data_IF_093705693817
#
_entry.id   IF_093705693817
#
_cell.length_a   1.000
_cell.length_b   1.000
_cell.length_c   1.000
_cell.angle_alpha   90.00
_cell.angle_beta   90.00
_cell.angle_gamma   90.00
#
_symmetry.space_group_name_H-M   'P 1'
#
loop_
_entity.id
_entity.type
_entity.pdbx_description
1 polymer ?
#
# COMPACT_ATOMS: atom_id res chain seq x y z
N UNK A 1 -39.26 -28.57 -3.91
CA UNK A 1 -39.51 -27.17 -4.24
C UNK A 1 -37.79 -26.60 -4.75
N UNK A 2 -37.43 -26.80 -5.88
CA UNK A 2 -36.48 -26.54 -6.72
C UNK A 2 -36.32 -25.18 -6.78
N UNK A 3 -35.25 -24.35 -6.57
CA UNK A 3 -35.06 -22.77 -6.89
C UNK A 3 -33.35 -22.94 -7.71
N UNK A 4 -33.47 -23.37 -8.72
CA UNK A 4 -32.43 -22.40 -10.12
C UNK A 4 -32.35 -21.38 -9.73
N UNK A 5 -31.33 -20.88 -9.41
CA UNK A 5 -30.96 -19.58 -9.42
C UNK A 5 -29.72 -19.47 -9.59
N UNK A 6 -28.76 -18.91 -11.37
CA UNK A 6 -27.76 -19.19 -11.71
C UNK A 6 -27.68 -17.47 -12.12
N UNK A 7 -26.86 -17.02 -11.04
CA UNK A 7 -26.46 -15.33 -10.90
C UNK A 7 -25.21 -15.14 -12.08
N UNK A 8 -25.88 -14.22 -13.27
CA UNK A 8 -24.35 -14.31 -13.99
C UNK A 8 -23.88 -13.01 -13.49
N UNK A 9 -22.99 -13.09 -13.19
CA UNK A 9 -22.03 -11.86 -12.82
C UNK A 9 -21.29 -11.27 -14.29
N UNK A 10 -21.68 -10.19 -14.32
CA UNK A 10 -21.28 -9.54 -15.50
C UNK A 10 -20.08 -8.71 -15.18
N UNK A 11 -18.87 -8.69 -15.37
CA UNK A 11 -17.75 -8.42 -15.15
C UNK A 11 -17.90 -7.17 -16.17
N UNK A 12 -17.90 -5.88 -15.40
CA UNK A 12 -17.63 -4.43 -15.84
C UNK A 12 -15.98 -3.93 -16.33
N UNK A 13 -15.18 -4.35 -17.10
CA UNK A 13 -13.90 -3.98 -17.25
C UNK A 13 -13.88 -2.10 -17.44
N UNK A 14 -13.50 -1.23 -16.39
CA UNK A 14 -13.21 -0.31 -16.70
C UNK A 14 -12.00 0.28 -16.97
N UNK A 15 -11.73 -0.24 -18.11
CA UNK A 15 -10.68 0.56 -18.76
C UNK A 15 -10.65 2.28 -18.28
N UNK A 16 -9.85 2.87 -17.79
CA UNK A 16 -9.28 3.95 -17.25
C UNK A 16 -7.97 4.24 -17.88
N UNK A 17 -8.65 4.92 -19.56
CA UNK A 17 -7.30 5.84 -19.99
C UNK A 17 -6.43 6.75 -19.50
N UNK A 18 -5.25 6.63 -19.31
CA UNK A 18 -4.31 7.93 -18.62
C UNK A 18 -4.18 8.34 -20.26
N UNK A 19 -4.73 9.39 -19.78
CA UNK A 19 -4.53 10.28 -21.18
C UNK A 19 -3.05 11.60 -20.37
N UNK A 20 -1.76 11.64 -21.29
CA UNK A 20 -0.89 11.78 -21.11
C UNK A 20 -1.26 13.31 -21.83
N UNK A 21 -1.34 14.24 -20.48
CA UNK A 21 -0.77 15.90 -20.50
C UNK A 21 0.67 16.08 -21.36
N UNK A 22 0.05 16.40 -22.95
CA UNK A 22 1.40 17.03 -23.09
C UNK A 22 1.37 18.64 -23.11
N UNK A 23 2.20 18.80 -22.31
CA UNK A 23 2.15 20.52 -21.90
C UNK A 23 3.22 21.46 -22.77
N UNK A 24 2.74 22.53 -23.19
CA UNK A 24 2.94 23.34 -24.62
C UNK A 24 4.04 24.26 -22.84
N UNK A 25 5.19 23.64 -22.99
CA UNK A 25 6.12 25.29 -23.29
C UNK A 25 6.99 25.74 -24.05
N UNK A 26 7.09 27.05 -23.98
CA UNK A 26 7.55 27.76 -25.48
C UNK A 26 8.81 27.99 -25.50
N UNK A 27 9.46 28.12 -26.50
CA UNK A 27 10.62 28.23 -27.38
C UNK A 27 11.66 29.15 -26.26
N UNK A 28 13.11 28.51 -26.08
CA UNK A 28 13.94 29.07 -26.14
C UNK A 28 15.22 27.88 -27.08
N UNK A 29 15.57 28.77 -27.80
CA UNK A 29 16.97 28.33 -28.61
C UNK A 29 17.55 27.42 -27.81
N UNK A 30 18.17 26.63 -28.00
CA UNK A 30 19.69 25.72 -27.18
C UNK A 30 19.64 24.43 -28.01
N UNK A 31 20.69 24.30 -28.75
CA UNK A 31 20.82 22.99 -29.29
C UNK A 31 21.58 22.31 -28.40
N UNK A 32 20.88 21.39 -27.71
CA UNK A 32 21.13 20.39 -27.32
C UNK A 32 20.88 19.19 -27.95
N UNK A 33 21.61 17.70 -28.66
CA UNK A 33 20.90 16.58 -29.43
C UNK A 33 19.62 16.13 -27.97
N UNK A 34 19.88 14.99 -28.61
CA UNK A 34 18.63 14.51 -28.23
C UNK A 34 19.42 13.28 -26.81
N UNK A 35 19.23 13.27 -25.90
CA UNK A 35 19.78 12.53 -24.56
C UNK A 35 19.26 11.04 -25.18
N UNK A 36 19.81 10.11 -25.54
CA UNK A 36 19.32 8.58 -25.81
C UNK A 36 18.90 9.19 -23.91
N UNK A 37 17.32 8.51 -24.43
CA UNK A 37 16.07 7.54 -23.07
C UNK A 37 17.17 6.22 -23.11
N UNK A 38 18.05 6.59 -21.98
CA UNK A 38 18.64 5.24 -21.65
C UNK A 38 17.62 4.02 -21.67
N UNK A 39 18.73 3.07 -22.60
CA UNK A 39 17.71 1.52 -22.55
C UNK A 39 16.40 1.09 -21.36
N UNK A 40 15.50 0.96 -21.45
CA UNK A 40 14.65 0.98 -20.74
C UNK A 40 15.44 -0.77 -19.64
N UNK A 41 15.21 -0.65 -18.46
CA UNK A 41 15.88 -1.79 -17.51
C UNK A 41 15.06 -3.16 -18.27
N UNK A 42 15.41 -3.93 -19.01
CA UNK A 42 14.81 -4.87 -19.40
C UNK A 42 14.53 -6.48 -18.14
N UNK A 43 15.08 -5.76 -17.45
CA UNK A 43 14.87 -6.45 -16.21
C UNK A 43 13.61 -6.36 -15.07
N UNK A 44 12.45 -6.89 -15.25
CA UNK A 44 10.88 -6.31 -14.02
C UNK A 44 11.51 -5.96 -12.90
N UNK A 45 12.53 -6.58 -12.38
CA UNK A 45 12.90 -6.73 -10.71
C UNK A 45 13.91 -5.13 -10.50
N UNK A 46 14.55 -4.95 -11.52
CA UNK A 46 15.28 -3.70 -11.38
C UNK A 46 13.94 -2.45 -11.50
N UNK A 47 13.45 -2.81 -12.15
CA UNK A 47 12.09 -2.17 -12.67
C UNK A 47 11.31 -1.34 -11.38
N UNK A 48 10.99 -3.01 -10.93
CA UNK A 48 10.11 -2.80 -9.40
C UNK A 48 11.18 -2.24 -8.47
N UNK A 49 12.16 -2.42 -8.41
CA UNK A 49 12.83 -2.10 -7.11
C UNK A 49 13.29 -0.13 -7.35
N UNK A 50 13.32 0.57 -8.37
CA UNK A 50 13.50 1.43 -8.96
C UNK A 50 11.79 2.19 -8.33
N UNK A 51 11.01 1.64 -8.70
CA UNK A 51 9.86 1.65 -8.43
C UNK A 51 9.45 2.48 -6.72
N UNK A 52 9.61 1.52 -6.21
CA UNK A 52 9.69 1.21 -5.00
C UNK A 52 10.19 2.27 -4.72
N UNK A 53 11.78 2.61 -4.21
CA UNK A 53 12.75 3.82 -3.95
C UNK A 53 11.99 5.02 -4.29
N UNK A 54 11.24 5.40 -5.64
CA UNK A 54 10.99 6.21 -6.16
C UNK A 54 9.41 6.96 -5.16
N UNK A 55 8.64 5.80 -5.13
CA UNK A 55 7.53 5.88 -4.44
C UNK A 55 8.15 6.36 -2.52
N UNK A 56 9.02 5.51 -2.24
CA UNK A 56 9.33 6.04 -0.55
C UNK A 56 10.01 6.90 -0.27
N UNK A 57 10.92 7.59 -1.95
CA UNK A 57 11.53 9.14 -1.54
C UNK A 57 10.28 10.07 -1.91
N UNK A 58 9.17 9.57 -2.55
CA UNK A 58 7.51 10.80 -2.44
C UNK A 58 7.48 10.72 -1.23
N UNK A 59 7.28 9.58 -0.56
CA UNK A 59 6.14 9.58 0.46
C UNK A 59 7.48 10.16 1.80
N UNK A 60 8.48 10.08 1.73
CA UNK A 60 9.73 11.18 2.72
C UNK A 60 9.53 12.47 2.58
N UNK A 61 9.05 12.93 1.33
CA UNK A 61 8.98 14.25 0.90
C UNK A 61 7.44 15.09 1.26
N UNK A 62 6.71 14.21 1.75
CA UNK A 62 5.41 15.14 1.89
C UNK A 62 4.64 14.06 3.53
N UNK A 63 5.01 13.01 3.66
CA UNK A 63 4.88 12.38 4.74
C UNK A 63 5.51 12.39 6.15
N UNK A 64 5.09 11.77 7.54
CA UNK A 64 5.95 12.64 8.77
C UNK A 64 5.70 11.19 9.80
N UNK A 65 6.02 11.40 11.02
CA UNK A 65 5.47 10.29 12.04
C UNK A 65 6.37 8.95 11.70
N UNK A 66 5.91 7.90 12.31
CA UNK A 66 6.47 6.82 12.18
C UNK A 66 5.49 5.39 12.30
N UNK A 67 5.91 4.36 11.42
CA UNK A 67 5.32 2.96 11.81
C UNK A 67 5.90 1.90 11.76
N UNK A 68 5.78 0.97 13.10
CA UNK A 68 6.18 -0.13 13.05
C UNK A 68 5.39 -1.01 13.19
N UNK A 69 5.40 -2.16 12.51
CA UNK A 69 4.70 -3.82 12.04
C UNK A 69 5.55 -4.64 12.88
N UNK A 70 5.24 -5.48 13.65
CA UNK A 70 5.51 -6.91 14.20
C UNK A 70 5.28 -8.15 13.85
N UNK A 71 5.14 -8.66 13.52
CA UNK A 71 5.02 -10.03 12.88
C UNK A 71 5.75 -11.72 13.40
N UNK A 72 5.26 -12.00 14.69
CA UNK A 72 6.13 -13.36 14.43
C UNK A 72 7.49 -12.92 14.95
N UNK A 73 7.41 -11.87 16.03
CA UNK A 73 9.21 -11.30 16.08
C UNK A 73 9.91 -10.74 15.05
N UNK A 74 9.21 -11.09 14.12
CA UNK A 74 10.54 -9.98 12.60
C UNK A 74 9.65 -8.35 12.79
N UNK A 75 10.40 -7.44 12.67
CA UNK A 75 9.90 -5.82 12.76
C UNK A 75 10.19 -5.65 11.44
N UNK A 76 9.02 -4.38 10.96
CA UNK A 76 9.39 -3.55 9.98
C UNK A 76 8.85 -2.33 10.14
N UNK A 77 9.88 -1.09 9.94
CA UNK A 77 10.05 0.13 10.53
C UNK A 77 9.82 0.77 9.06
N UNK A 78 8.86 2.16 9.42
CA UNK A 78 8.88 2.78 8.39
C UNK A 78 9.39 4.21 8.97
N UNK A 79 10.01 5.35 8.38
CA UNK A 79 10.51 6.38 8.77
C UNK A 79 9.44 7.81 8.94
N UNK A 80 8.69 7.21 7.87
CA UNK A 80 7.71 7.88 7.00
C UNK A 80 6.30 7.81 7.20
N UNK A 81 4.72 8.32 7.13
CA UNK A 81 3.85 7.62 6.96
C UNK A 81 2.60 8.98 6.51
N UNK A 82 2.02 8.46 5.76
CA UNK A 82 0.55 9.09 5.85
C UNK A 82 -0.39 8.56 6.20
N UNK A 83 -0.94 9.30 7.03
CA UNK A 83 -2.42 9.61 7.24
C UNK A 83 -3.80 10.38 7.43
N UNK A 84 -4.85 9.39 7.10
CA UNK A 84 -5.75 10.46 7.14
C UNK A 84 -6.77 10.02 8.09
N UNK A 85 -8.00 10.91 8.69
CA UNK A 85 -8.92 10.68 9.32
C UNK A 85 -10.09 11.46 9.00
N UNK A 86 -11.20 10.81 9.93
CA UNK A 86 -12.50 10.56 9.13
C UNK A 86 -13.05 11.02 7.35
N UNK A 87 -13.20 12.09 7.20
CA UNK A 87 -13.76 12.79 6.11
C UNK A 87 -11.97 12.70 5.23
N UNK A 88 -10.96 13.20 5.50
CA UNK A 88 -9.68 12.67 4.79
C UNK A 88 -9.36 11.92 4.32
N UNK A 89 -9.96 10.41 4.29
CA UNK A 89 -10.12 9.33 3.86
C UNK A 89 -10.25 9.43 2.66
N UNK A 90 -11.23 10.58 2.40
CA UNK A 90 -12.11 10.25 0.71
C UNK A 90 -12.64 9.32 0.62
N UNK A 91 -12.71 8.44 1.54
CA UNK A 91 -13.85 6.84 1.39
C UNK A 91 -14.54 7.21 2.77
N UNK A 92 -16.32 6.97 2.20
CA UNK A 92 -17.20 7.20 3.59
C UNK A 92 -16.96 5.66 4.37
N UNK A 93 -16.46 4.43 4.00
CA UNK A 93 -16.32 3.62 4.58
C UNK A 93 -15.10 3.28 5.31
N UNK A 94 -14.13 4.61 5.37
CA UNK A 94 -12.82 4.22 6.29
C UNK A 94 -13.61 5.24 7.53
N UNK A 95 -13.15 5.22 8.76
CA UNK A 95 -12.78 6.64 9.59
C UNK A 95 -11.30 6.68 10.15
N UNK A 96 -10.40 5.82 9.72
CA UNK A 96 -8.71 6.03 9.27
C UNK A 96 -8.52 5.65 7.98
N UNK A 97 -6.97 5.98 7.78
CA UNK A 97 -5.82 5.13 6.49
C UNK A 97 -4.82 5.84 6.89
N UNK A 98 -3.74 4.27 6.88
CA UNK A 98 -2.18 4.80 7.07
C UNK A 98 -2.01 4.57 6.06
N UNK A 99 -0.57 4.99 5.43
CA UNK A 99 0.24 4.15 4.16
C UNK A 99 1.71 4.89 4.46
N UNK A 100 2.51 3.86 4.53
CA UNK A 100 3.82 3.88 4.87
C UNK A 100 4.54 2.89 3.66
N UNK A 101 5.66 3.49 2.94
CA UNK A 101 6.18 2.59 2.10
C UNK A 101 8.16 2.82 2.82
N UNK A 102 8.48 1.48 2.61
CA UNK A 102 10.21 1.32 2.92
C UNK A 102 10.73 -0.05 3.02
N UNK A 103 12.26 0.37 2.77
CA UNK A 103 12.67 -1.34 2.44
C UNK A 103 11.93 -1.89 1.77
N UNK A 104 11.60 -1.47 0.28
CA UNK A 104 10.73 -2.33 -0.58
C UNK A 104 9.37 -2.82 -0.31
N UNK A 105 9.02 -2.16 1.08
CA UNK A 105 7.47 -2.50 1.42
C UNK A 105 6.54 -1.59 1.48
N UNK A 106 5.42 -2.26 1.30
CA UNK A 106 4.37 -1.38 1.72
C UNK A 106 3.42 -1.91 2.64
N UNK A 107 3.53 -1.05 3.82
CA UNK A 107 2.43 -1.06 5.32
C UNK A 107 1.26 -0.37 4.57
N UNK A 108 -0.14 -0.89 4.96
CA UNK A 108 -1.24 -0.36 5.14
C UNK A 108 -2.03 -0.57 6.03
N UNK A 109 -2.79 0.61 6.85
CA UNK A 109 -3.86 0.04 8.01
C UNK A 109 -5.00 1.01 8.09
N UNK A 110 -6.18 0.64 7.63
CA UNK A 110 -7.39 1.10 7.03
C UNK A 110 -8.10 0.43 8.91
N UNK A 111 -9.40 1.37 8.77
CA UNK A 111 -10.03 1.40 9.92
C UNK A 111 -11.70 1.64 9.71
N UNK A 112 -12.37 0.68 9.43
CA UNK A 112 -13.73 2.05 9.44
C UNK A 112 -14.92 1.08 9.74
N UNK A 113 -16.69 1.73 9.64
CA UNK A 113 -17.65 0.91 10.42
C UNK A 113 -17.79 0.05 9.26
N UNK A 114 -17.74 -0.47 7.99
CA UNK A 114 -17.97 -1.55 6.83
C UNK A 114 -17.21 -2.58 7.08
N UNK A 115 -16.00 -2.39 6.93
CA UNK A 115 -15.17 -3.48 6.85
C UNK A 115 -14.18 -3.80 8.62
N UNK A 116 -14.46 -3.33 9.19
CA UNK A 116 -13.26 -3.10 10.25
C UNK A 116 -12.62 -2.92 10.42
N UNK A 117 -11.15 -3.26 10.95
CA UNK A 117 -9.84 -2.96 11.00
C UNK A 117 -9.32 -4.05 10.38
N UNK A 118 -8.49 -3.53 9.19
CA UNK A 118 -7.34 -4.40 8.53
C UNK A 118 -5.91 -3.49 7.99
N UNK A 119 -4.63 -4.57 8.33
CA UNK A 119 -3.72 -4.29 8.24
C UNK A 119 -2.81 -5.15 7.51
N UNK A 120 -2.33 -4.53 6.44
CA UNK A 120 -1.25 -5.16 5.45
C UNK A 120 0.01 -4.92 5.06
N UNK A 121 1.18 -5.99 4.83
CA UNK A 121 2.36 -5.43 4.63
C UNK A 121 2.60 -6.15 3.57
N UNK A 122 3.18 -5.80 2.67
CA UNK A 122 3.04 -6.10 1.12
C UNK A 122 4.88 -5.96 0.49
N UNK A 123 5.07 -6.70 -0.06
CA UNK A 123 6.75 -6.39 -0.56
C UNK A 123 6.40 -6.37 -2.05
N UNK A 124 6.64 -4.82 -2.22
CA UNK A 124 6.55 -4.22 -3.25
C UNK A 124 7.46 -3.99 -4.45
N UNK A 125 8.66 -4.47 -4.03
CA UNK A 125 9.85 -4.67 -4.67
C UNK A 125 9.81 -6.25 -5.48
N UNK A 126 9.30 -7.05 -4.53
CA UNK A 126 9.17 -8.43 -5.30
C UNK A 126 7.81 -8.85 -6.32
N UNK A 127 7.17 -7.80 -6.90
CA UNK A 127 5.50 -8.15 -7.13
C UNK A 127 5.35 -9.13 -7.44
N UNK A 128 5.54 -9.80 -8.49
CA UNK A 128 5.43 -10.69 -9.11
C UNK A 128 5.92 -12.20 -7.85
N UNK A 129 6.91 -12.27 -6.82
CA UNK A 129 7.22 -13.02 -6.16
C UNK A 129 7.02 -13.00 -4.57
N UNK A 130 6.62 -12.54 -4.30
CA UNK A 130 6.72 -11.58 -2.67
C UNK A 130 7.37 -12.39 -1.87
N UNK A 131 8.35 -12.64 -1.05
CA UNK A 131 8.85 -12.88 -0.30
C UNK A 131 8.32 -12.58 1.16
N UNK A 132 7.57 -11.75 1.63
CA UNK A 132 7.15 -10.99 2.65
C UNK A 132 5.48 -10.66 2.60
N UNK A 133 4.51 -11.04 2.99
CA UNK A 133 3.53 -10.60 2.88
C UNK A 133 2.44 -10.92 3.87
N UNK A 134 1.99 -10.29 4.70
CA UNK A 134 1.15 -10.17 5.79
C UNK A 134 -0.17 -9.48 6.19
N UNK A 135 -1.03 -10.01 6.39
CA UNK A 135 -2.43 -9.52 6.39
C UNK A 135 -3.31 -9.66 7.78
N UNK A 136 -4.08 -9.25 8.52
CA UNK A 136 -4.74 -9.37 9.06
C UNK A 136 -6.20 -8.35 9.04
N UNK A 137 -7.35 -8.76 8.74
CA UNK A 137 -8.43 -8.53 9.28
C UNK A 137 -9.39 -8.54 10.24
N UNK A 138 -10.13 -7.97 11.01
CA UNK A 138 -11.49 -8.35 11.90
C UNK A 138 -12.24 -6.79 12.62
N UNK A 139 -12.53 -7.19 13.59
CA UNK A 139 -13.78 -5.59 14.16
C UNK A 139 -13.10 -5.60 15.28
N UNK A 140 -12.38 -4.03 15.42
CA UNK A 140 -12.46 -3.90 16.58
C UNK A 140 -10.66 -3.94 16.96
N UNK A 141 -9.70 -4.16 16.26
CA UNK A 141 -8.25 -4.17 17.08
C UNK A 141 -7.27 -3.16 16.93
N UNK A 142 -7.69 -2.16 15.83
CA UNK A 142 -6.80 -0.89 16.21
C UNK A 142 -7.41 -0.01 16.93
N UNK A 143 -6.35 0.97 17.62
CA UNK A 143 -6.68 1.92 18.59
C UNK A 143 -6.44 3.13 18.02
N UNK A 144 -7.54 3.97 17.66
CA UNK A 144 -6.96 5.18 17.04
C UNK A 144 -7.09 6.18 17.76
N UNK A 145 -6.15 7.15 17.76
CA UNK A 145 -6.19 7.93 19.30
C UNK A 145 -5.51 8.93 18.80
N UNK A 146 -5.10 9.99 17.83
CA UNK A 146 -4.74 10.83 16.89
C UNK A 146 -3.65 11.64 17.85
N UNK A 147 -2.50 11.60 17.60
CA UNK A 147 -1.84 11.09 16.24
C UNK A 147 -1.33 9.80 16.39
N UNK A 148 -1.70 8.99 17.44
CA UNK A 148 -1.20 7.88 18.13
C UNK A 148 -2.12 6.25 17.51
N UNK A 149 -1.57 5.67 16.98
CA UNK A 149 -2.78 4.32 16.30
C UNK A 149 -1.58 3.02 16.98
N UNK A 150 -2.70 2.15 17.57
CA UNK A 150 -1.65 1.10 17.90
C UNK A 150 -3.22 -0.06 17.83
N UNK A 151 -2.20 -1.51 17.46
CA UNK A 151 -3.26 -2.88 17.73
C UNK A 151 -2.53 -3.90 17.81
N UNK A 152 -3.33 -5.15 18.08
CA UNK A 152 -2.74 -6.23 18.22
C UNK A 152 -3.71 -7.48 17.54
N UNK A 153 -2.77 -8.26 16.71
CA UNK A 153 -3.77 -9.05 16.03
C UNK A 153 -3.57 -10.07 15.23
N UNK A 154 -3.55 -11.41 14.87
CA UNK A 154 -2.77 -12.33 14.41
C UNK A 154 -3.29 -12.18 12.91
N UNK A 155 -2.36 -11.95 12.01
CA UNK A 155 -1.22 -12.12 11.00
C UNK A 155 -1.16 -12.89 9.89
N UNK A 156 -1.95 -13.06 8.91
CA UNK A 156 -1.99 -14.44 7.83
C UNK A 156 -0.69 -14.34 7.11
N UNK A 157 0.32 -15.21 6.89
CA UNK A 157 1.12 -14.93 5.98
C UNK A 157 0.27 -15.11 4.43
N UNK A 158 0.49 -13.77 3.81
CA UNK A 158 -0.33 -13.75 2.52
C UNK A 158 0.44 -14.69 0.98
N UNK A 159 1.93 -15.03 1.97
CA UNK A 159 2.97 -15.36 0.23
C UNK A 159 2.76 -17.24 0.76
N UNK A 160 2.51 -17.48 1.73
CA UNK A 160 1.87 -19.08 1.44
C UNK A 160 0.13 -19.62 1.08
N UNK A 161 0.53 -20.16 -0.22
CA UNK A 161 -0.52 -20.78 -0.89
C UNK A 161 -1.52 -21.37 -0.27
N UNK A 162 -1.28 -21.93 0.96
CA UNK A 162 -2.52 -22.83 1.73
C UNK A 162 -2.91 -21.95 3.00
N UNK A 163 -2.81 -20.53 2.87
CA UNK A 163 -3.32 -19.22 4.24
C UNK A 163 -3.48 -19.88 5.58
N UNK A 164 -2.46 -20.86 5.96
CA UNK A 164 -2.77 -21.39 7.28
C UNK A 164 -1.74 -21.22 7.80
N UNK A 165 -1.13 -20.41 7.55
CA UNK A 165 0.46 -20.03 8.50
C UNK A 165 -0.37 -18.49 8.97
N UNK A 166 -0.29 -18.36 10.16
CA UNK A 166 -0.66 -17.31 11.31
C UNK A 166 0.16 -16.98 12.34
N UNK A 167 0.27 -15.37 12.44
CA UNK A 167 1.66 -14.90 13.78
C UNK A 167 0.88 -13.59 14.55
N UNK A 168 0.87 -14.20 15.41
CA UNK A 168 0.78 -13.02 16.63
C UNK A 168 1.71 -11.34 15.97
N UNK A 169 1.15 -10.34 15.59
CA UNK A 169 1.67 -8.97 15.37
C UNK A 169 1.21 -7.86 16.14
N UNK A 170 1.76 -6.90 16.03
CA UNK A 170 1.04 -5.77 16.51
C UNK A 170 2.02 -4.60 16.18
N UNK A 171 1.09 -3.72 15.72
CA UNK A 171 0.90 -2.22 15.08
C UNK A 171 1.31 -0.96 16.10
N UNK A 172 1.81 -0.17 16.16
CA UNK A 172 2.11 0.75 16.43
C UNK A 172 2.78 2.53 15.36
N UNK A 173 2.34 3.16 15.56
CA UNK A 173 2.47 4.33 14.69
C UNK A 173 1.92 5.78 15.15
N UNK A 174 2.52 6.87 14.78
CA UNK A 174 2.01 8.38 15.15
C UNK A 174 2.44 8.46 14.20
N UNK A 175 1.53 9.33 13.37
CA UNK A 175 1.01 10.26 12.26
C UNK A 175 1.59 11.24 12.68
N UNK A 176 2.00 12.02 11.51
CA UNK A 176 2.43 13.66 11.28
C UNK A 176 1.40 14.49 11.84
#
# INVERSE_FOLDING_TARGET
MTIDGTAKVLMVGIFTSIGLLAGCGSAADGSAGPSEVGAAASDPEAAASALASGLEDAQNQVGGGSATLTVGGESYTFDSVLCAFGSETGNPDFDFSLSAIGDGMQLSADSGPTYGDNVTLDDIENFDNPKVGWSSQSDDFLTIADPDVSGSSDFTDTTDETGQTSKSGELVATCP
#
